data_IF_079801632269
#
_entry.id   IF_079801632269
#
_cell.length_a   1.000
_cell.length_b   1.000
_cell.length_c   1.000
_cell.angle_alpha   90.00
_cell.angle_beta   90.00
_cell.angle_gamma   90.00
#
_symmetry.space_group_name_H-M   'P 1'
#
loop_
_entity.id
_entity.type
_entity.pdbx_description
1 polymer ?
#
# COMPACT_ATOMS: atom_id res chain seq x y z
N UNK A 1 -7.94 19.43 -21.68
CA UNK A 1 -7.78 19.10 -21.70
C UNK A 1 -7.03 18.78 -21.41
N UNK A 2 -7.44 18.43 -21.69
CA UNK A 2 -7.02 18.49 -20.87
C UNK A 2 -6.71 17.94 -20.90
N UNK A 3 -6.77 17.47 -20.38
CA UNK A 3 -6.29 17.59 -20.34
C UNK A 3 -5.12 17.02 -20.16
N UNK A 4 -6.23 17.15 -20.10
CA UNK A 4 -5.64 16.45 -19.79
C UNK A 4 -5.04 16.80 -19.58
N UNK A 5 -5.49 16.46 -19.54
CA UNK A 5 -4.93 16.21 -19.38
C UNK A 5 -4.33 15.56 -18.71
N UNK A 6 -4.72 15.57 -18.78
CA UNK A 6 -4.34 15.29 -18.23
C UNK A 6 -4.24 14.21 -17.95
N UNK A 7 -5.01 13.94 -17.41
CA UNK A 7 -5.40 13.37 -17.65
C UNK A 7 -4.89 12.78 -17.33
N UNK A 8 -5.41 12.90 -17.12
CA UNK A 8 -5.05 12.43 -17.39
C UNK A 8 -4.48 11.98 -16.63
N UNK A 9 -5.12 11.83 -16.57
CA UNK A 9 -5.97 11.03 -16.44
C UNK A 9 -5.81 10.90 -16.01
N UNK A 10 -6.03 10.60 -15.77
CA UNK A 10 -5.85 10.33 -15.31
C UNK A 10 -6.74 9.41 -15.50
N UNK A 11 -6.74 9.45 -15.64
CA UNK A 11 -7.17 8.78 -16.30
C UNK A 11 -7.15 7.97 -15.84
N UNK A 12 -6.61 7.20 -15.51
CA UNK A 12 -6.84 6.37 -15.83
C UNK A 12 -7.02 5.24 -15.27
N UNK A 13 -7.35 5.72 -14.54
CA UNK A 13 -8.42 5.20 -14.47
C UNK A 13 -9.33 5.07 -15.01
N UNK A 14 -9.34 5.10 -15.23
CA UNK A 14 -10.66 4.89 -16.53
C UNK A 14 -11.15 4.43 -16.53
N UNK A 15 -10.41 3.72 -16.49
CA UNK A 15 -11.41 2.68 -16.69
C UNK A 15 -12.63 3.17 -15.76
N UNK A 16 -12.47 4.04 -15.45
CA UNK A 16 -13.91 4.29 -14.44
C UNK A 16 -13.71 3.78 -12.52
N UNK A 17 -12.20 3.07 -12.94
CA UNK A 17 -12.22 2.22 -11.75
C UNK A 17 -11.60 2.61 -10.65
N UNK A 18 -11.32 3.50 -9.47
CA UNK A 18 -10.60 3.54 -9.15
C UNK A 18 -9.50 2.43 -8.33
N UNK A 19 -8.27 2.29 -8.71
CA UNK A 19 -7.29 1.10 -8.35
C UNK A 19 -7.06 0.87 -6.82
N UNK A 20 -7.46 0.05 -5.71
CA UNK A 20 -7.55 -0.09 -4.81
C UNK A 20 -6.32 0.23 -4.01
N UNK A 21 -5.80 1.20 -3.42
CA UNK A 21 -5.00 1.49 -2.44
C UNK A 21 -4.45 0.92 -1.28
N UNK A 22 -2.99 0.57 -1.56
CA UNK A 22 -2.24 -0.02 -0.46
C UNK A 22 -1.41 0.44 0.01
N UNK A 23 -1.33 0.60 1.30
CA UNK A 23 -0.55 1.35 2.21
C UNK A 23 0.39 0.67 3.16
N UNK A 24 1.75 1.33 3.14
CA UNK A 24 2.65 0.41 3.91
C UNK A 24 3.37 1.23 4.48
N UNK A 25 2.91 1.32 6.43
CA UNK A 25 3.87 1.89 7.11
C UNK A 25 5.12 1.20 7.51
N UNK A 26 6.57 2.28 7.23
CA UNK A 26 7.64 1.75 6.98
C UNK A 26 8.67 2.64 8.29
N UNK A 27 9.44 2.02 8.46
CA UNK A 27 10.44 2.47 9.01
C UNK A 27 12.54 2.94 8.02
N UNK A 28 12.93 3.50 8.75
CA UNK A 28 13.97 3.46 7.98
C UNK A 28 15.00 2.28 8.55
N UNK A 29 15.62 1.55 7.50
CA UNK A 29 16.45 -0.01 8.53
C UNK A 29 15.47 -0.67 8.91
N UNK A 30 14.70 -0.95 8.12
CA UNK A 30 13.55 -1.82 8.98
C UNK A 30 13.61 -2.95 7.71
N UNK A 31 14.35 -3.92 8.31
CA UNK A 31 14.28 -5.03 7.29
C UNK A 31 13.07 -5.73 6.95
N UNK A 32 12.18 -6.07 7.78
CA UNK A 32 10.84 -6.55 7.70
C UNK A 32 9.86 -5.59 6.75
N UNK A 33 10.06 -4.42 6.82
CA UNK A 33 9.90 -3.44 6.11
C UNK A 33 10.22 -3.65 4.57
N UNK A 34 11.55 -3.88 4.14
CA UNK A 34 12.25 -4.06 2.74
C UNK A 34 11.53 -5.44 2.62
N UNK A 35 11.27 -6.32 3.24
CA UNK A 35 10.81 -7.79 2.32
C UNK A 35 9.47 -7.64 1.99
N UNK A 36 8.51 -6.72 2.93
CA UNK A 36 7.27 -6.58 2.97
C UNK A 36 6.90 -5.82 1.82
N UNK A 37 7.43 -4.67 1.87
CA UNK A 37 7.89 -4.11 0.57
C UNK A 37 7.70 -4.83 -0.79
N UNK A 38 8.75 -5.48 -1.09
CA UNK A 38 8.94 -6.46 -2.07
C UNK A 38 8.05 -7.10 -2.39
N UNK A 39 7.47 -7.82 -1.54
CA UNK A 39 6.12 -8.87 -1.56
C UNK A 39 5.07 -8.18 -2.32
N UNK A 40 4.98 -6.70 -1.79
CA UNK A 40 3.70 -6.20 -2.12
C UNK A 40 3.80 -5.63 -3.78
N UNK A 41 5.09 -5.75 -4.13
CA UNK A 41 5.37 -4.95 -5.26
C UNK A 41 5.03 -6.52 -6.37
N UNK A 42 6.21 -7.15 -5.89
CA UNK A 42 5.98 -8.76 -6.94
C UNK A 42 4.06 -9.17 -6.44
N UNK A 43 3.67 -8.97 -6.19
CA UNK A 43 2.36 -9.37 -6.50
C UNK A 43 1.38 -8.78 -6.87
N UNK A 44 2.14 -7.19 -7.82
CA UNK A 44 1.60 -6.80 -8.30
C UNK A 44 0.73 -7.15 -10.01
N UNK A 45 1.99 -7.98 -9.91
CA UNK A 45 1.99 -9.02 -11.30
C UNK A 45 0.46 -9.95 -11.02
N UNK A 46 -0.33 -9.75 -9.82
CA UNK A 46 -1.45 -10.75 -9.67
C UNK A 46 -3.07 -9.93 -9.61
N UNK A 47 -2.46 -8.35 -9.18
CA UNK A 47 -3.78 -7.78 -8.56
C UNK A 47 -3.55 -6.44 -8.84
N UNK A 48 -4.60 -5.56 -9.15
CA UNK A 48 -4.41 -4.38 -9.68
C UNK A 48 -4.28 -3.55 -8.22
N UNK A 49 -3.26 -2.81 -7.94
CA UNK A 49 -3.34 -1.62 -6.36
C UNK A 49 -2.30 -0.96 -6.97
N UNK A 50 -2.42 0.27 -6.46
CA UNK A 50 -1.16 1.20 -5.91
C UNK A 50 -0.49 0.86 -4.93
N UNK A 51 0.74 1.34 -4.74
CA UNK A 51 1.01 0.90 -3.30
C UNK A 51 1.87 2.33 -2.79
N UNK A 52 1.70 2.65 -1.33
CA UNK A 52 2.08 4.28 -1.08
C UNK A 52 3.13 4.07 0.17
N UNK A 53 4.26 4.36 0.26
CA UNK A 53 4.82 3.98 1.31
C UNK A 53 4.83 4.85 1.89
N UNK A 54 4.66 4.44 3.32
CA UNK A 54 4.93 6.35 4.97
C UNK A 54 5.95 5.68 5.55
N UNK A 55 7.21 6.01 5.50
CA UNK A 55 7.96 6.54 6.11
C UNK A 55 7.64 7.24 7.43
N UNK A 56 7.21 6.36 8.46
CA UNK A 56 7.06 7.17 10.21
C UNK A 56 7.89 7.53 10.92
N UNK A 57 9.16 7.55 10.42
CA UNK A 57 10.15 8.48 11.24
C UNK A 57 9.97 9.58 10.83
N UNK A 58 10.22 10.39 12.81
CA UNK A 58 10.15 11.72 11.85
C UNK A 58 8.44 11.98 12.42
N UNK A 59 7.53 11.42 12.40
CA UNK A 59 5.60 11.76 12.96
C UNK A 59 5.59 11.18 13.72
N UNK A 60 5.36 11.62 15.13
CA UNK A 60 5.32 11.23 16.42
C UNK A 60 4.59 10.62 16.79
N UNK A 61 3.02 10.82 15.80
CA UNK A 61 1.98 10.11 16.02
C UNK A 61 1.91 8.64 15.72
N UNK A 62 2.63 8.55 13.92
CA UNK A 62 2.48 7.63 13.25
C UNK A 62 3.54 6.36 14.55
N UNK A 63 4.60 7.15 15.10
CA UNK A 63 5.82 6.52 15.69
C UNK A 63 4.55 5.68 16.87
N UNK A 64 4.19 6.52 17.74
CA UNK A 64 3.22 5.99 18.78
C UNK A 64 1.70 5.08 18.18
N UNK A 65 1.40 4.87 17.02
CA UNK A 65 0.28 4.41 16.57
C UNK A 65 1.25 3.30 16.08
N UNK A 66 2.33 2.80 15.22
CA UNK A 66 2.77 1.89 14.52
C UNK A 66 4.48 1.65 14.65
N UNK A 67 4.77 2.01 15.46
CA UNK A 67 6.27 2.42 15.80
C UNK A 67 6.69 0.72 16.12
N UNK A 68 6.34 -0.36 16.64
CA UNK A 68 6.49 -1.28 17.13
C UNK A 68 6.02 -2.77 16.14
N UNK A 69 4.58 -2.04 15.76
CA UNK A 69 4.11 -3.46 14.76
C UNK A 69 4.44 -3.12 13.03
N UNK A 70 5.58 -2.06 12.59
CA UNK A 70 5.76 -2.10 11.10
C UNK A 70 6.41 -3.51 11.24
N UNK A 71 6.11 -3.38 9.82
CA UNK A 71 5.25 -2.93 8.56
C UNK A 71 3.91 -2.98 8.38
N UNK A 72 3.24 -2.18 8.95
CA UNK A 72 1.61 -1.86 8.55
C UNK A 72 1.00 -1.59 7.52
N UNK A 73 0.19 -2.90 7.69
CA UNK A 73 -0.35 -2.75 5.96
C UNK A 73 -1.78 -2.48 5.81
N UNK A 74 -2.16 -0.94 5.23
CA UNK A 74 -3.78 -0.81 4.75
C UNK A 74 -4.24 -0.86 3.52
N UNK A 75 -5.66 -1.45 3.39
CA UNK A 75 -5.77 -1.77 2.03
C UNK A 75 -7.11 -0.89 2.23
N UNK A 76 -7.65 0.02 1.13
CA UNK A 76 -8.24 1.71 0.96
C UNK A 76 -8.71 1.86 2.30
N UNK A 77 -7.70 2.20 3.30
CA UNK A 77 -7.38 3.07 4.38
C UNK A 77 -7.56 2.48 5.02
N UNK A 78 -7.94 0.88 5.65
CA UNK A 78 -8.19 -0.15 6.79
C UNK A 78 -7.16 -0.92 7.10
N UNK A 79 -7.07 -0.96 7.97
CA UNK A 79 -6.20 -2.42 8.36
C UNK A 79 -6.10 -3.47 8.03
N UNK A 80 -5.33 -4.12 7.20
CA UNK A 80 -5.34 -5.36 6.93
C UNK A 80 -3.90 -6.38 7.71
N UNK A 81 -2.76 -6.12 8.22
CA UNK A 81 -1.89 -6.74 8.60
C UNK A 81 -0.90 -6.01 9.57
N UNK A 82 0.01 -6.52 9.84
CA UNK A 82 1.45 -5.92 10.56
C UNK A 82 2.00 -6.83 10.62
N UNK A 83 3.46 -6.79 10.65
CA UNK A 83 4.47 -7.23 10.76
C UNK A 83 4.93 -7.94 9.64
N UNK A 84 4.29 -8.07 8.68
CA UNK A 84 4.53 -8.85 7.54
C UNK A 84 3.06 -9.11 6.61
N UNK A 85 3.48 -9.70 5.38
CA UNK A 85 2.65 -9.71 4.24
C UNK A 85 2.12 -10.74 4.06
N UNK A 86 1.03 -11.53 3.75
CA UNK A 86 0.69 -13.67 3.62
C UNK A 86 0.49 -13.22 2.45
N UNK A 87 0.82 -13.75 1.28
CA UNK A 87 0.91 -13.48 0.05
C UNK A 87 -0.70 -13.75 -0.08
N UNK A 88 -0.85 -14.99 0.27
CA UNK A 88 -2.64 -15.75 -0.46
C UNK A 88 -3.62 -14.86 0.51
N UNK A 89 -3.30 -14.34 1.81
CA UNK A 89 -4.48 -13.77 2.61
C UNK A 89 -4.49 -11.97 2.11
N UNK A 90 -3.18 -11.60 1.67
CA UNK A 90 -3.66 -10.54 1.07
C UNK A 90 -3.81 -10.43 -0.56
N UNK A 91 -3.94 -11.69 -1.17
CA UNK A 91 -4.33 -11.09 -2.46
C UNK A 91 -6.07 -11.73 -2.48
N UNK A 92 -6.09 -11.95 -1.24
CA UNK A 92 -7.67 -12.57 -0.82
C UNK A 92 -8.41 -11.36 -0.46
N UNK A 93 -7.82 -10.17 0.11
CA UNK A 93 -8.49 -9.39 0.76
C UNK A 93 -8.39 -8.57 -0.09
N UNK A 94 -7.83 -8.54 -1.29
CA UNK A 94 -7.33 -7.43 -2.49
C UNK A 94 -8.57 -7.42 -3.53
N UNK A 95 -8.36 -9.05 -3.52
CA UNK A 95 -9.45 -9.11 -4.39
C UNK A 95 -11.21 -9.16 -3.80
N UNK A 96 -11.20 -9.22 -2.67
CA UNK A 96 -12.63 -9.22 -2.13
C UNK A 96 -12.85 -7.86 -2.15
N UNK A 97 -14.50 -7.57 -2.30
CA UNK A 97 -15.17 -5.95 -2.78
C UNK A 97 -15.46 -5.55 -1.04
#
# INVERSE_FOLDING_TARGET
MSQSGPFPATIKSFRGWPMRQVTIYSRSGCHLCEQAHQILVDLQSKADYEITEILIDGEPELIELYGEQVPVIHIDGKPHDFFKVEPERFLNAISAN
#
